data_IF_216165234592
#
_entry.id   IF_216165234592
#
_cell.length_a   1.000
_cell.length_b   1.000
_cell.length_c   1.000
_cell.angle_alpha   90.00
_cell.angle_beta   90.00
_cell.angle_gamma   90.00
#
_symmetry.space_group_name_H-M   'P 1'
#
loop_
_entity.id
_entity.type
_entity.pdbx_description
1 polymer ?
#
# COMPACT_ATOMS: atom_id res chain seq x y z
N UNK A 1 3.35 -3.41 -9.28
CA UNK A 1 4.58 -3.84 -8.80
C UNK A 1 4.38 -5.75 -9.16
N UNK A 2 5.48 -5.91 -9.56
CA UNK A 2 6.16 -7.28 -9.90
C UNK A 2 6.53 -7.80 -8.80
N UNK A 3 5.80 -8.83 -8.43
CA UNK A 3 6.15 -10.39 -7.34
C UNK A 3 5.82 -11.11 -7.35
N UNK A 4 6.14 -12.34 -7.47
CA UNK A 4 5.79 -13.83 -7.76
C UNK A 4 5.41 -14.06 -8.87
N UNK A 5 5.50 -13.66 -9.86
CA UNK A 5 5.02 -13.02 -11.34
C UNK A 5 4.07 -12.39 -11.31
N UNK A 6 2.77 -11.98 -10.32
CA UNK A 6 1.82 -11.33 -10.46
C UNK A 6 1.92 -9.29 -10.35
N UNK A 7 0.99 -8.67 -10.91
CA UNK A 7 0.89 -7.25 -10.56
C UNK A 7 0.29 -6.90 -9.57
N UNK A 8 0.59 -6.69 -8.82
CA UNK A 8 -0.63 -6.42 -7.66
C UNK A 8 -1.04 -4.73 -7.83
N UNK A 9 -2.29 -4.55 -7.34
CA UNK A 9 -3.38 -3.44 -7.68
C UNK A 9 -3.76 -3.49 -6.30
N UNK A 10 -3.88 -2.09 -5.68
CA UNK A 10 -4.30 -1.33 -4.52
C UNK A 10 -5.50 -0.53 -4.69
N UNK A 11 -6.58 -0.90 -3.82
CA UNK A 11 -7.58 0.60 -4.01
C UNK A 11 -8.23 0.69 -2.62
N UNK A 12 -8.48 1.93 -2.05
CA UNK A 12 -9.25 2.26 -1.14
C UNK A 12 -11.22 1.65 -1.23
N UNK A 13 -10.90 0.93 0.01
CA UNK A 13 -12.13 0.97 0.11
C UNK A 13 -13.05 1.82 0.38
N UNK A 14 -14.25 2.97 0.14
CA UNK A 14 -15.35 3.17 0.87
C UNK A 14 -15.59 3.14 2.57
N UNK A 15 -15.29 3.79 3.48
CA UNK A 15 -15.40 3.46 4.86
C UNK A 15 -14.02 3.59 5.23
N UNK A 16 -13.06 2.25 5.37
CA UNK A 16 -11.85 2.05 5.92
C UNK A 16 -11.47 0.83 5.15
N UNK A 17 -9.96 0.96 4.62
CA UNK A 17 -8.76 -0.01 4.41
C UNK A 17 -8.61 -0.15 2.74
N UNK A 18 -7.70 -0.66 2.42
CA UNK A 18 -7.57 -1.37 1.15
C UNK A 18 -7.71 -2.28 0.94
N UNK A 19 -7.81 -2.75 -0.51
CA UNK A 19 -8.50 -3.96 -1.15
C UNK A 19 -7.19 -4.06 -2.44
N UNK A 20 -7.13 -5.83 -1.99
CA UNK A 20 -5.71 -5.71 -2.85
C UNK A 20 -6.21 -6.76 -3.81
N UNK A 21 -6.08 -6.46 -5.12
CA UNK A 21 -6.21 -7.27 -6.26
C UNK A 21 -4.70 -7.75 -6.88
N UNK A 22 -4.44 -8.77 -7.50
CA UNK A 22 -3.44 -9.90 -8.45
C UNK A 22 -4.03 -10.17 -10.06
N UNK A 23 -2.87 -9.74 -10.91
CA UNK A 23 -2.99 -10.89 -12.07
C UNK A 23 -1.56 -11.39 -12.25
N UNK A 24 -1.36 -12.39 -13.00
CA UNK A 24 -0.64 -12.61 -13.64
C UNK A 24 -0.19 -12.00 -14.59
N UNK A 25 1.29 -11.25 -14.62
CA UNK A 25 1.87 -10.42 -15.84
C UNK A 25 1.46 -10.55 -16.62
N UNK A 26 1.83 -12.09 -17.52
CA UNK A 26 1.65 -12.34 -18.93
C UNK A 26 0.28 -12.19 -19.10
N UNK A 27 -1.15 -12.64 -18.23
CA UNK A 27 -2.48 -12.16 -17.73
C UNK A 27 -3.03 -10.63 -17.85
N UNK A 28 -2.32 -9.86 -17.39
CA UNK A 28 -3.02 -8.56 -16.30
C UNK A 28 -3.56 -7.76 -17.34
N UNK A 29 -3.53 -7.81 -18.84
CA UNK A 29 -4.31 -7.09 -19.51
C UNK A 29 -5.81 -7.87 -20.12
N UNK A 30 -6.02 -8.91 -19.14
CA UNK A 30 -7.22 -9.98 -19.57
C UNK A 30 -8.28 -9.75 -19.05
N UNK A 31 -9.72 -9.47 -19.14
CA UNK A 31 -10.84 -9.06 -18.27
C UNK A 31 -10.67 -9.42 -17.18
N UNK A 32 -10.92 -11.04 -17.35
CA UNK A 32 -11.00 -12.00 -15.91
C UNK A 32 -9.89 -12.32 -15.38
N UNK A 33 -8.84 -11.86 -15.64
CA UNK A 33 -7.81 -12.37 -14.80
C UNK A 33 -7.21 -11.81 -13.54
N UNK A 34 -7.70 -10.15 -12.84
CA UNK A 34 -7.70 -10.12 -11.58
C UNK A 34 -8.31 -11.57 -10.83
N UNK A 35 -7.66 -11.60 -9.79
CA UNK A 35 -8.39 -12.28 -8.25
C UNK A 35 -8.12 -11.03 -7.08
N UNK A 36 -8.83 -10.87 -5.75
CA UNK A 36 -9.04 -10.31 -5.18
C UNK A 36 -8.61 -10.99 -3.75
N UNK A 37 -7.97 -10.49 -2.65
CA UNK A 37 -7.58 -11.21 -1.57
C UNK A 37 -8.95 -11.06 -0.53
N UNK A 38 -9.65 -11.58 -0.43
CA UNK A 38 -10.35 -12.07 1.15
C UNK A 38 -10.05 -12.34 1.93
N UNK A 39 -10.52 -11.25 3.17
CA UNK A 39 -10.10 -11.59 4.29
C UNK A 39 -9.82 -12.65 5.25
N UNK A 40 -10.05 -13.94 4.53
CA UNK A 40 -10.16 -14.93 5.15
C UNK A 40 -8.97 -15.58 4.80
N UNK A 41 -7.83 -14.65 4.09
CA UNK A 41 -7.02 -15.12 3.57
C UNK A 41 -6.90 -15.82 2.00
N UNK A 42 -8.02 -16.48 1.45
CA UNK A 42 -8.26 -16.79 0.03
C UNK A 42 -7.82 -15.98 -0.98
N UNK A 43 -7.47 -16.37 -2.31
CA UNK A 43 -7.75 -15.35 -3.56
C UNK A 43 -9.09 -15.92 -4.36
N UNK A 44 -9.37 -14.92 -4.63
CA UNK A 44 -11.02 -14.84 -5.54
C UNK A 44 -11.06 -14.36 -6.46
N UNK A 45 -11.09 -15.03 -7.90
CA UNK A 45 -11.47 -14.83 -9.20
C UNK A 45 -12.25 -13.67 -9.75
N UNK A 46 -11.83 -12.87 -10.44
CA UNK A 46 -13.14 -11.63 -11.01
C UNK A 46 -13.33 -10.19 -9.95
N UNK A 47 -13.47 -9.38 -10.27
CA UNK A 47 -13.42 -7.98 -9.15
C UNK A 47 -14.79 -8.50 -8.26
N UNK A 48 -14.46 -8.52 -7.37
CA UNK A 48 -15.99 -8.21 -6.17
C UNK A 48 -16.81 -6.77 -6.72
N UNK A 49 -17.83 -7.27 -6.01
CA UNK A 49 -19.21 -6.05 -6.15
C UNK A 49 -18.87 -4.85 -5.05
N UNK A 50 -19.46 -3.50 -5.05
CA UNK A 50 -18.25 -2.82 -3.99
C UNK A 50 -19.32 -3.43 -2.74
N UNK A 51 -20.79 -4.10 -2.82
CA UNK A 51 -20.87 -4.10 -1.90
C UNK A 51 -20.11 -5.44 -0.76
N UNK A 52 -19.74 -6.45 -1.35
CA UNK A 52 -19.09 -7.46 -1.21
C UNK A 52 -17.22 -6.50 -1.10
N UNK A 53 -16.90 -6.26 -1.79
CA UNK A 53 -15.87 -5.59 -1.56
C UNK A 53 -15.51 -5.38 -0.44
N UNK A 54 -16.18 -4.54 0.25
CA UNK A 54 -16.73 -3.58 1.68
C UNK A 54 -16.74 -4.49 2.78
N UNK A 55 -17.20 -5.67 3.05
CA UNK A 55 -17.07 -6.36 3.90
C UNK A 55 -15.97 -7.62 3.72
N UNK A 56 -15.83 -8.16 2.88
CA UNK A 56 -14.98 -9.31 2.38
C UNK A 56 -13.66 -9.37 1.93
N UNK A 57 -13.19 -8.26 1.40
CA UNK A 57 -11.78 -8.19 0.84
C UNK A 57 -11.18 -7.00 1.77
N UNK A 58 -10.16 -7.37 1.90
CA UNK A 58 -9.00 -6.02 2.26
C UNK A 58 -7.47 -6.89 1.91
N UNK A 59 -6.54 -6.61 2.79
CA UNK A 59 -5.12 -7.09 2.92
C UNK A 59 -5.04 -7.96 4.01
N UNK A 60 -4.16 -8.20 4.24
CA UNK A 60 -3.72 -9.71 4.89
C UNK A 60 -3.65 -9.27 6.91
N UNK A 61 -4.49 -9.82 7.34
CA UNK A 61 -4.40 -9.04 9.16
C UNK A 61 -5.90 -8.33 9.17
N UNK A 62 -6.03 -7.37 8.21
CA UNK A 62 -7.56 -6.85 7.96
C UNK A 62 -8.48 -7.80 8.64
N UNK A 63 -9.39 -7.75 9.84
CA UNK A 63 -10.97 -8.21 9.93
C UNK A 63 -10.83 -9.28 10.54
N UNK A 64 -9.43 -10.45 11.00
CA UNK A 64 -9.28 -11.52 11.82
C UNK A 64 -8.73 -10.90 13.42
N UNK A 65 -9.18 -10.13 13.47
CA UNK A 65 -8.17 -9.40 14.70
C UNK A 65 -6.65 -9.27 14.81
N UNK A 66 -6.34 -8.96 13.65
CA UNK A 66 -5.07 -8.86 13.29
C UNK A 66 -4.96 -7.12 13.04
N UNK A 67 -3.61 -7.24 13.77
CA UNK A 67 -3.33 -6.14 14.88
C UNK A 67 -2.72 -4.95 14.62
N UNK A 68 -3.46 -4.13 12.63
CA UNK A 68 -2.81 -2.91 12.34
C UNK A 68 -4.01 -2.09 11.50
N UNK A 69 -4.90 -1.53 12.33
CA UNK A 69 -5.71 0.01 11.69
C UNK A 69 -4.53 0.33 10.57
N UNK A 70 -4.53 0.05 9.63
CA UNK A 70 -3.97 0.84 8.34
C UNK A 70 -4.42 2.03 8.48
N UNK A 71 -3.81 2.85 8.28
CA UNK A 71 -4.54 4.49 8.01
C UNK A 71 -5.36 5.05 7.32
N UNK A 72 -6.09 5.15 6.61
CA UNK A 72 -7.33 5.04 6.27
C UNK A 72 -6.95 6.33 4.91
N UNK A 73 -6.02 6.95 4.66
CA UNK A 73 -5.52 7.55 3.76
C UNK A 73 -5.28 6.73 2.14
N UNK A 74 -5.35 7.57 1.00
CA UNK A 74 -4.74 7.46 -0.29
C UNK A 74 -2.84 7.24 -0.27
N UNK A 75 -2.42 6.47 -0.80
CA UNK A 75 -1.19 6.01 -0.80
C UNK A 75 -0.58 4.67 -1.24
N UNK A 76 0.66 4.82 -1.35
CA UNK A 76 1.52 3.97 -2.53
C UNK A 76 2.35 3.02 -1.78
N UNK A 77 2.73 1.52 -1.83
CA UNK A 77 3.08 0.43 -1.88
C UNK A 77 4.43 -0.11 -2.69
N UNK A 78 5.55 -0.14 -2.03
CA UNK A 78 6.85 -0.14 -3.06
C UNK A 78 8.12 -1.20 -2.22
N UNK A 79 8.46 -1.79 -2.95
CA UNK A 79 9.54 -2.68 -2.65
C UNK A 79 10.60 -2.16 -1.95
N UNK A 80 10.89 -2.16 -0.72
CA UNK A 80 12.42 -1.56 -0.30
C UNK A 80 13.72 -2.49 -0.27
N UNK A 81 14.54 -2.64 -0.85
CA UNK A 81 16.06 -2.93 -1.07
C UNK A 81 16.97 -2.51 0.36
N UNK A 82 16.65 -2.15 0.78
CA UNK A 82 17.30 -1.57 2.46
C UNK A 82 16.56 -2.32 3.89
N UNK A 83 15.18 -2.49 3.58
CA UNK A 83 14.79 -3.26 4.46
C UNK A 83 14.56 -4.64 4.36
N UNK A 84 14.68 -5.16 2.52
CA UNK A 84 14.21 -6.34 2.37
C UNK A 84 12.55 -6.54 2.10
N UNK A 85 11.67 -5.80 2.27
CA UNK A 85 10.27 -5.52 2.71
C UNK A 85 9.34 -4.99 1.79
N UNK A 86 8.24 -4.95 1.68
CA UNK A 86 7.19 -3.92 1.33
C UNK A 86 6.97 -2.97 1.94
N UNK A 87 7.06 -1.65 1.52
CA UNK A 87 6.67 -0.95 2.31
C UNK A 87 4.98 0.06 1.87
N UNK A 88 3.81 0.16 2.37
CA UNK A 88 2.74 0.83 2.50
C UNK A 88 2.74 2.20 2.74
N UNK A 89 2.99 2.93 2.36
CA UNK A 89 2.96 4.84 2.67
C UNK A 89 1.36 5.10 2.54
N UNK A 90 0.75 5.71 3.32
CA UNK A 90 -0.38 6.21 3.80
C UNK A 90 -0.30 7.20 4.70
N UNK A 91 -1.14 8.22 4.53
CA UNK A 91 -2.01 9.30 5.32
C UNK A 91 -3.05 8.92 6.53
N UNK A 92 -3.28 9.56 7.41
CA UNK A 92 -4.18 9.22 8.41
C UNK A 92 -5.19 10.59 8.12
N UNK A 93 -6.26 10.53 7.69
CA UNK A 93 -7.50 11.48 7.74
C UNK A 93 -6.81 13.26 7.82
N UNK A 94 -5.98 13.19 6.26
CA UNK A 94 -5.30 13.99 5.83
C UNK A 94 -4.07 15.25 6.91
N UNK A 95 -3.59 14.70 7.19
CA UNK A 95 -2.78 14.95 8.29
C UNK A 95 -1.53 14.50 8.94
N UNK A 96 -1.37 13.43 8.82
CA UNK A 96 -0.12 12.76 9.04
C UNK A 96 0.13 11.47 8.13
N UNK A 97 1.44 11.55 7.52
CA UNK A 97 2.10 10.73 6.65
C UNK A 97 2.72 9.67 8.16
N UNK A 98 2.80 8.20 7.49
CA UNK A 98 3.56 7.31 8.12
C UNK A 98 3.39 6.23 6.74
N UNK A 99 4.06 4.71 7.34
CA UNK A 99 4.24 3.50 6.54
C UNK A 99 4.17 2.73 7.79
N UNK A 100 3.74 1.18 6.96
CA UNK A 100 3.98 0.00 7.25
C UNK A 100 4.87 -0.30 6.63
N UNK A 101 5.25 -1.93 7.40
CA UNK A 101 5.88 -2.68 6.19
C UNK A 101 5.84 -4.36 6.60
N UNK A 102 6.23 -5.04 5.36
CA UNK A 102 5.63 -6.54 5.53
C UNK A 102 6.48 -7.41 4.57
N UNK A 103 6.26 -8.69 4.86
CA UNK A 103 7.11 -9.78 3.59
C UNK A 103 6.44 -9.99 2.59
N UNK A 104 4.88 -9.64 2.39
CA UNK A 104 4.17 -10.05 0.88
C UNK A 104 3.90 -8.34 0.94
N UNK A 105 3.70 -8.22 -0.44
CA UNK A 105 2.88 -7.25 -1.20
C UNK A 105 1.28 -6.84 -0.32
N UNK A 106 1.06 -8.10 0.28
CA UNK A 106 -0.32 -8.40 0.28
C UNK A 106 -0.65 -8.29 2.25
N UNK A 107 -0.03 -7.84 2.60
CA UNK A 107 0.61 -8.24 4.16
C UNK A 107 0.52 -9.59 4.88
N UNK A 108 0.67 -9.32 6.31
CA UNK A 108 0.01 -8.61 7.48
C UNK A 108 0.88 -7.66 7.41
N UNK A 109 1.08 -5.97 7.33
CA UNK A 109 1.72 -5.22 7.42
C UNK A 109 1.77 -4.81 8.98
N UNK A 110 3.20 -4.67 9.36
CA UNK A 110 3.44 -4.15 10.64
C UNK A 110 4.07 -2.56 11.19
N UNK A 111 3.51 -1.68 11.68
CA UNK A 111 4.08 -0.54 12.08
C UNK A 111 2.58 0.14 13.02
N UNK A 112 2.50 1.68 13.12
CA UNK A 112 2.87 2.64 12.06
C UNK A 112 4.48 3.18 12.46
N UNK A 113 5.25 3.22 10.96
CA UNK A 113 6.27 4.12 11.55
C UNK A 113 6.51 5.77 11.06
N UNK A 114 6.37 6.67 11.81
CA UNK A 114 5.75 7.92 12.07
C UNK A 114 6.90 8.23 11.17
N UNK A 115 6.06 9.79 10.20
CA UNK A 115 6.83 10.32 9.42
C UNK A 115 7.00 11.96 9.65
N UNK A 116 5.92 12.22 9.64
CA UNK A 116 5.56 13.87 9.71
C UNK A 116 4.06 13.88 9.56
N UNK A 117 4.07 15.05 10.93
CA UNK A 117 2.20 15.78 10.72
C UNK A 117 2.34 16.81 9.70
N UNK A 118 1.38 16.70 8.65
CA UNK A 118 1.56 17.37 7.62
C UNK A 118 0.01 17.41 6.84
N UNK A 119 -0.45 18.64 6.84
CA UNK A 119 -1.96 18.59 5.99
C UNK A 119 -1.72 18.25 4.31
N UNK A 120 -2.24 17.03 4.64
CA UNK A 120 -1.72 16.26 2.97
C UNK A 120 -2.37 15.35 2.52
N UNK A 121 -2.98 14.62 1.44
CA UNK A 121 -3.85 13.39 0.56
C UNK A 121 -2.42 13.06 -0.39
N UNK A 122 -2.76 11.59 -0.60
CA UNK A 122 -2.57 10.80 -1.75
C UNK A 122 -0.43 10.67 -1.38
N UNK A 123 0.13 9.94 -0.35
CA UNK A 123 1.14 9.58 -0.16
C UNK A 123 1.62 8.60 -1.31
N UNK A 124 2.65 9.57 -1.77
CA UNK A 124 3.24 8.71 -2.59
C UNK A 124 4.60 8.79 -2.60
N UNK A 125 5.26 7.71 -2.53
CA UNK A 125 6.71 7.23 -2.49
C UNK A 125 7.55 7.28 -4.35
N UNK A 126 9.06 7.59 -4.14
CA UNK A 126 9.54 7.78 -5.48
C UNK A 126 10.46 6.99 -5.47
N UNK A 127 10.53 5.81 -5.78
CA UNK A 127 11.95 4.98 -5.38
C UNK A 127 13.06 5.36 -6.26
N UNK A 128 12.50 5.28 -7.65
CA UNK A 128 13.60 5.94 -8.67
C UNK A 128 14.52 6.87 -8.69
N UNK A 129 14.18 8.13 -7.49
CA UNK A 129 14.93 8.76 -6.67
C UNK A 129 16.04 8.47 -5.91
N UNK A 130 15.68 7.22 -5.49
CA UNK A 130 16.71 6.57 -4.07
C UNK A 130 17.95 6.59 -4.86
N UNK A 131 19.45 7.29 -4.06
CA UNK A 131 20.43 7.08 -4.81
C UNK A 131 21.25 5.44 -4.40
N UNK A 132 21.26 5.19 -6.32
CA UNK A 132 21.88 3.80 -6.24
C UNK A 132 20.65 2.44 -6.32
N UNK A 133 19.61 2.75 -6.02
CA UNK A 133 18.42 2.07 -5.86
C UNK A 133 18.51 1.34 -4.70
N UNK A 134 19.29 1.87 -3.66
CA UNK A 134 19.59 1.41 -1.83
C UNK A 134 18.27 1.20 -1.25
N UNK A 135 17.22 2.41 -1.63
CA UNK A 135 15.92 2.57 -1.08
C UNK A 135 16.30 2.91 0.74
N UNK A 136 17.99 3.21 1.13
CA UNK A 136 18.38 3.97 2.27
C UNK A 136 17.88 5.53 2.30
N UNK A 137 18.00 5.52 1.07
CA UNK A 137 17.76 6.83 1.33
C UNK A 137 16.28 6.85 0.31
N UNK A 138 14.95 7.71 0.88
CA UNK A 138 13.58 7.43 -0.11
C UNK A 138 13.16 9.11 -0.01
N UNK A 139 12.39 9.26 -1.43
CA UNK A 139 11.59 10.64 -1.49
C UNK A 139 10.02 10.54 -1.57
N UNK A 140 9.52 11.14 -0.23
CA UNK A 140 7.85 10.95 -0.77
C UNK A 140 7.13 12.13 -0.41
N UNK A 141 5.68 12.21 -0.82
CA UNK A 141 5.18 13.68 -0.85
C UNK A 141 3.96 13.50 -0.62
N UNK A 142 2.99 14.12 -0.55
CA UNK A 142 2.07 14.32 -0.03
C UNK A 142 1.26 16.10 -0.70
N UNK A 143 -0.04 16.28 -0.94
CA UNK A 143 -0.13 17.57 -1.04
C UNK A 143 -1.69 17.43 -1.09
N UNK A 144 -1.77 18.96 -0.51
CA UNK A 144 -3.16 19.62 -0.35
C UNK A 144 -3.00 21.34 -0.76
N UNK A 145 -4.42 21.57 -1.20
CA UNK A 145 -4.71 23.09 -1.74
C UNK A 145 -3.83 23.24 -2.95
N UNK A 146 -3.39 22.41 -3.92
CA UNK A 146 -2.45 22.93 -4.91
C UNK A 146 -1.08 23.06 -4.65
N UNK A 147 -0.41 22.64 -3.15
CA UNK A 147 0.59 22.57 -2.82
C UNK A 147 1.02 21.25 -2.58
N UNK A 148 2.71 20.62 -3.24
CA UNK A 148 2.93 19.02 -2.59
C UNK A 148 4.01 19.26 -2.10
N UNK A 149 4.24 18.83 -0.86
CA UNK A 149 5.24 18.82 0.08
C UNK A 149 6.14 17.63 -0.29
N UNK A 150 7.43 18.26 -0.84
CA UNK A 150 8.47 16.85 -0.88
C UNK A 150 9.58 16.31 0.41
N UNK A 151 9.42 15.41 0.81
CA UNK A 151 10.09 15.26 2.09
C UNK A 151 11.41 13.84 1.42
N UNK A 152 12.07 14.34 2.32
CA UNK A 152 13.72 13.54 1.92
C UNK A 152 13.61 12.39 3.39
N UNK A 153 13.63 11.42 3.25
CA UNK A 153 13.57 10.21 3.64
C UNK A 153 15.10 9.19 4.21
N UNK A 154 15.93 9.57 5.47
CA UNK A 154 17.22 8.93 5.38
C UNK A 154 17.16 8.21 6.58
N UNK A 155 17.43 6.62 6.44
CA UNK A 155 17.36 5.88 7.24
C UNK A 155 18.06 5.51 7.84
N UNK A 156 18.89 5.75 8.90
CA UNK A 156 19.89 5.48 9.80
C UNK A 156 19.66 3.91 10.46
N UNK A 157 20.73 3.45 10.49
CA UNK A 157 21.06 1.71 11.36
C UNK A 157 20.93 2.24 12.52
#
# INVERSE_FOLDING_TARGET
MNAEGYIYTYTDKVGSGIVVGRALVENAFEIDAYEFLALNGSWVQGIPSYADAKLNYGLLGEGDGGVVTISYGQGSVMWSNYFEQYLLFTGSWGSSMLFYASQTPYGPFEGPYYIETVLGYGVNVHPFWSPGGSHKTLYVSSGWDNVIHMYKLDFDC
#
